data_IF_575485925771
#
_entry.id   IF_575485925771
#
_cell.length_a   1.000
_cell.length_b   1.000
_cell.length_c   1.000
_cell.angle_alpha   90.00
_cell.angle_beta   90.00
_cell.angle_gamma   90.00
#
_symmetry.space_group_name_H-M   'P 1'
#
loop_
_entity.id
_entity.type
_entity.pdbx_description
1 polymer ?
#
# COMPACT_ATOMS: atom_id res chain seq x y z
N UNK A 1 10.42 43.27 3.71
CA UNK A 1 11.72 42.96 4.68
C UNK A 1 11.37 42.49 5.77
N UNK A 2 10.84 41.47 6.10
CA UNK A 2 10.79 41.07 7.74
C UNK A 2 11.27 40.42 8.13
N UNK A 3 12.49 40.05 8.90
CA UNK A 3 13.36 39.05 9.69
C UNK A 3 12.24 39.11 10.59
N UNK A 4 11.93 37.36 11.37
CA UNK A 4 11.53 37.67 12.41
C UNK A 4 12.27 36.30 13.45
N UNK A 5 13.06 36.96 14.76
CA UNK A 5 14.11 36.21 15.74
C UNK A 5 13.44 35.04 15.85
N UNK A 6 14.49 34.47 16.31
CA UNK A 6 13.92 32.71 17.07
C UNK A 6 14.67 32.99 18.01
N UNK A 7 13.48 32.72 19.22
CA UNK A 7 13.69 32.69 20.90
C UNK A 7 13.81 31.18 21.08
N UNK A 8 14.93 30.85 21.90
CA UNK A 8 15.41 29.55 22.78
C UNK A 8 15.28 30.11 23.91
N UNK A 9 14.24 28.63 24.44
CA UNK A 9 14.21 28.18 25.67
C UNK A 9 14.35 26.48 26.21
N UNK A 10 14.67 26.32 26.74
CA UNK A 10 15.03 24.72 26.72
C UNK A 10 14.78 24.31 28.82
N UNK A 11 14.17 23.59 29.04
CA UNK A 11 12.96 23.11 30.30
C UNK A 11 12.74 21.72 29.76
N UNK A 12 12.67 20.67 30.45
CA UNK A 12 13.63 20.02 31.98
C UNK A 12 13.48 18.64 31.46
N UNK A 13 13.88 18.11 33.06
CA UNK A 13 13.93 16.80 33.18
C UNK A 13 13.24 15.89 34.04
N UNK A 14 13.82 14.41 34.21
CA UNK A 14 12.51 13.63 34.66
C UNK A 14 13.14 11.99 34.53
N UNK A 15 13.17 11.26 35.93
CA UNK A 15 13.98 10.41 36.17
C UNK A 15 13.35 9.49 37.09
N UNK A 16 13.39 8.01 36.62
CA UNK A 16 12.80 6.67 37.93
C UNK A 16 11.04 7.14 38.28
N UNK A 17 10.67 5.74 38.95
CA UNK A 17 11.79 4.42 39.29
C UNK A 17 10.48 3.26 39.90
N UNK A 18 10.53 2.27 40.25
CA UNK A 18 10.43 0.91 40.46
C UNK A 18 8.98 0.24 41.14
N UNK A 19 8.94 -0.43 40.36
CA UNK A 19 7.37 -1.55 41.03
C UNK A 19 7.04 -2.77 41.01
N UNK A 20 7.42 -3.45 42.38
CA UNK A 20 7.19 -4.87 42.30
C UNK A 20 6.66 -5.68 43.30
N UNK A 21 6.59 -6.76 43.41
CA UNK A 21 5.69 -7.82 43.99
C UNK A 21 4.55 -8.49 44.16
N UNK A 22 4.62 -9.82 44.64
CA UNK A 22 3.10 -10.58 45.31
C UNK A 22 2.14 -10.71 44.18
N UNK A 23 2.22 -12.58 44.06
CA UNK A 23 1.04 -13.62 44.17
C UNK A 23 0.65 -13.26 45.23
N UNK A 24 -1.66 -13.55 44.36
CA UNK A 24 -2.39 -14.07 45.04
C UNK A 24 -2.72 -15.09 43.99
N UNK A 25 -2.72 -16.48 44.97
CA UNK A 25 -3.67 -17.91 44.68
C UNK A 25 -5.71 -17.37 44.37
N UNK A 26 -6.24 -17.85 43.52
CA UNK A 26 -7.46 -18.79 43.60
C UNK A 26 -7.57 -19.64 42.28
N UNK A 27 -8.30 -20.48 42.36
CA UNK A 27 -8.85 -21.53 41.36
C UNK A 27 -9.91 -20.99 41.22
N UNK A 28 -10.45 -21.71 39.58
CA UNK A 28 -11.44 -22.34 40.12
C UNK A 28 -11.34 -23.39 38.70
N UNK A 29 -11.68 -24.73 38.76
CA UNK A 29 -13.01 -25.12 37.48
C UNK A 29 -12.79 -25.54 36.07
N UNK A 30 -12.70 -27.29 36.05
CA UNK A 30 -12.81 -27.87 34.58
C UNK A 30 -13.85 -27.20 33.74
N UNK A 31 -13.32 -27.56 32.59
CA UNK A 31 -14.36 -27.75 31.33
C UNK A 31 -13.48 -27.79 30.00
N UNK A 32 -14.16 -28.21 29.01
CA UNK A 32 -13.26 -29.97 28.20
C UNK A 32 -12.47 -28.88 26.49
N UNK A 33 -12.22 -29.54 26.67
CA UNK A 33 -11.05 -29.42 24.64
C UNK A 33 -11.77 -27.87 23.87
N UNK A 34 -11.08 -26.87 23.78
CA UNK A 34 -11.66 -26.35 22.82
C UNK A 34 -10.84 -26.52 21.52
N UNK A 35 -11.57 -26.45 20.61
CA UNK A 35 -10.75 -26.98 19.66
C UNK A 35 -9.76 -25.34 19.58
N UNK A 36 -9.00 -25.93 18.87
CA UNK A 36 -7.66 -25.02 18.74
C UNK A 36 -7.76 -24.68 17.53
N UNK A 37 -9.05 -23.42 16.75
CA UNK A 37 -9.14 -22.66 16.20
C UNK A 37 -7.62 -21.98 15.96
N UNK A 38 -7.03 -23.03 15.19
CA UNK A 38 -5.52 -21.91 14.63
C UNK A 38 -6.09 -20.42 14.18
N UNK A 39 -6.26 -19.32 14.83
CA UNK A 39 -6.14 -18.01 14.37
C UNK A 39 -5.28 -17.38 12.75
N UNK A 40 -6.04 -17.93 12.15
CA UNK A 40 -5.72 -17.38 10.55
C UNK A 40 -5.33 -15.89 10.66
N UNK A 41 -4.14 -15.59 10.96
CA UNK A 41 -3.34 -14.17 11.01
C UNK A 41 -3.87 -14.03 9.54
N UNK A 42 -4.14 -12.78 9.11
CA UNK A 42 -4.58 -12.22 7.46
C UNK A 42 -2.89 -12.21 7.45
N UNK A 43 -2.85 -11.84 5.96
CA UNK A 43 -1.72 -10.69 5.22
C UNK A 43 -0.39 -11.70 5.12
N UNK A 44 -0.75 -13.13 4.75
CA UNK A 44 -0.12 -13.72 4.17
C UNK A 44 -0.64 -14.51 3.25
N UNK A 45 -1.10 -14.45 1.99
CA UNK A 45 -1.32 -16.00 1.00
C UNK A 45 0.14 -16.41 0.74
N UNK A 46 0.32 -17.04 0.46
CA UNK A 46 1.65 -17.58 -0.18
C UNK A 46 1.66 -16.79 -1.74
N UNK A 47 2.62 -16.07 -2.28
CA UNK A 47 2.69 -16.37 -3.66
C UNK A 47 3.09 -16.97 -4.47
N UNK A 48 1.42 -16.72 -4.94
CA UNK A 48 0.66 -18.57 -6.20
C UNK A 48 1.70 -18.56 -7.05
N UNK A 49 2.56 -19.38 -7.48
CA UNK A 49 3.76 -19.54 -8.06
C UNK A 49 3.65 -19.84 -9.15
N UNK A 50 1.86 -19.70 -9.89
CA UNK A 50 1.63 -19.86 -11.06
C UNK A 50 1.53 -18.41 -11.95
N UNK A 51 2.12 -17.30 -11.27
CA UNK A 51 2.20 -16.12 -12.07
C UNK A 51 3.84 -15.86 -12.31
N UNK A 52 4.48 -16.60 -11.61
CA UNK A 52 5.73 -16.58 -12.49
C UNK A 52 6.06 -16.60 -13.93
N UNK A 53 6.68 -16.21 -14.52
CA UNK A 53 7.38 -16.56 -16.08
C UNK A 53 6.31 -16.41 -16.78
N UNK A 54 5.38 -16.41 -16.85
CA UNK A 54 3.58 -17.07 -18.05
C UNK A 54 3.30 -15.93 -17.45
N UNK A 55 2.00 -15.67 -18.39
CA UNK A 55 0.87 -14.85 -18.88
C UNK A 55 -0.19 -15.31 -18.80
N UNK A 56 -0.34 -16.82 -17.70
CA UNK A 56 -1.80 -17.25 -17.36
C UNK A 56 -3.46 -16.95 -17.11
N UNK A 57 -2.76 -15.22 -16.38
CA UNK A 57 -4.07 -14.65 -15.61
C UNK A 57 -4.30 -13.22 -16.49
N UNK A 58 -3.65 -12.99 -17.39
CA UNK A 58 -3.97 -12.22 -18.78
C UNK A 58 -5.27 -12.53 -19.43
N UNK A 59 -6.36 -11.57 -19.15
CA UNK A 59 -7.42 -11.53 -19.99
C UNK A 59 -7.66 -10.77 -20.73
N UNK A 60 -6.74 -9.26 -21.05
CA UNK A 60 -6.36 -8.42 -21.89
C UNK A 60 -6.23 -8.90 -23.44
N UNK A 61 -5.18 -10.02 -23.53
CA UNK A 61 -4.72 -10.20 -24.47
C UNK A 61 -2.82 -9.72 -24.36
N UNK A 62 -2.65 -8.69 -23.65
CA UNK A 62 -1.38 -8.00 -24.40
C UNK A 62 -0.51 -8.06 -22.95
N UNK A 63 -0.46 -8.83 -21.92
CA UNK A 63 0.53 -8.95 -20.85
C UNK A 63 1.74 -9.70 -21.23
N UNK A 64 2.75 -9.43 -20.83
CA UNK A 64 3.82 -10.67 -21.18
C UNK A 64 4.12 -10.92 -20.14
N UNK A 65 5.28 -12.35 -19.87
CA UNK A 65 5.96 -12.53 -18.60
C UNK A 65 6.88 -11.68 -17.90
N UNK A 66 6.60 -11.47 -16.57
CA UNK A 66 7.49 -10.32 -15.94
C UNK A 66 8.50 -11.66 -14.90
N UNK A 67 9.44 -10.68 -14.71
CA UNK A 67 10.60 -11.69 -13.84
C UNK A 67 10.03 -11.71 -11.87
N UNK A 68 8.96 -10.92 -11.91
CA UNK A 68 8.44 -11.35 -9.91
C UNK A 68 7.08 -11.37 -10.27
N UNK A 69 6.43 -11.97 -9.33
CA UNK A 69 4.92 -12.40 -9.02
C UNK A 69 4.20 -11.02 -8.88
N UNK A 70 5.18 -9.82 -8.11
CA UNK A 70 4.69 -8.89 -8.09
C UNK A 70 3.97 -8.10 -9.64
N UNK A 71 4.89 -7.99 -10.23
CA UNK A 71 4.94 -7.21 -11.52
C UNK A 71 4.00 -7.71 -12.30
N UNK A 72 4.03 -9.20 -12.45
CA UNK A 72 3.26 -10.35 -13.02
C UNK A 72 1.58 -10.20 -12.62
N UNK A 73 0.81 -8.88 -13.33
CA UNK A 73 -0.49 -8.18 -12.90
C UNK A 73 -1.43 -8.15 -14.43
N UNK A 74 -2.53 -8.43 -14.76
CA UNK A 74 -3.34 -7.61 -15.55
C UNK A 74 -4.44 -6.89 -15.37
N UNK A 75 -3.87 -5.73 -16.20
CA UNK A 75 -5.09 -4.18 -16.16
C UNK A 75 -6.13 -4.60 -15.53
N UNK A 76 -6.94 -6.12 -16.32
CA UNK A 76 -8.04 -6.74 -15.71
C UNK A 76 -8.30 -7.19 -14.10
N UNK A 77 -7.12 -7.26 -13.50
CA UNK A 77 -7.34 -7.50 -12.09
C UNK A 77 -7.55 -5.87 -11.06
N UNK A 78 -7.03 -5.09 -11.90
CA UNK A 78 -6.98 -3.82 -11.20
C UNK A 78 -8.34 -2.51 -11.29
N UNK A 79 -9.16 -2.49 -10.81
CA UNK A 79 -10.55 -2.10 -10.67
C UNK A 79 -10.36 -0.54 -11.12
N UNK A 80 -9.06 0.34 -10.79
CA UNK A 80 -9.16 1.72 -11.41
C UNK A 80 -9.09 1.28 -12.84
N UNK A 81 -8.55 0.16 -13.58
CA UNK A 81 -8.00 0.13 -14.87
C UNK A 81 -9.14 -0.01 -15.33
N UNK A 82 -10.07 -0.82 -15.14
CA UNK A 82 -11.17 -1.66 -15.52
C UNK A 82 -12.19 -0.25 -15.10
N UNK A 83 -12.34 0.59 -14.01
CA UNK A 83 -12.96 1.89 -14.51
C UNK A 83 -12.75 2.37 -15.06
N UNK A 84 -11.69 2.91 -16.06
CA UNK A 84 -11.25 3.69 -17.58
C UNK A 84 -11.40 3.62 -18.43
N UNK A 85 -11.37 2.14 -18.23
CA UNK A 85 -11.73 0.93 -19.81
C UNK A 85 -12.16 -0.20 -19.67
N UNK A 86 -14.12 -0.20 -19.51
CA UNK A 86 -14.58 -1.14 -19.21
C UNK A 86 -13.86 -2.75 -19.98
N UNK A 87 -13.94 -2.73 -21.67
CA UNK A 87 -13.08 -3.81 -22.35
C UNK A 87 -12.07 -3.34 -22.71
N UNK A 88 -11.63 -4.92 -23.56
CA UNK A 88 -10.05 -4.89 -24.09
C UNK A 88 -9.04 -4.79 -23.44
N UNK A 89 -7.75 -3.81 -23.73
CA UNK A 89 -6.96 -3.82 -23.02
C UNK A 89 -7.01 -2.30 -22.19
N UNK A 90 -6.04 -1.82 -20.88
CA UNK A 90 -5.89 -0.32 -20.57
C UNK A 90 -5.18 1.08 -21.78
N UNK A 91 -3.84 -0.27 -22.43
CA UNK A 91 -3.62 0.35 -23.34
C UNK A 91 -4.22 1.11 -24.89
N UNK A 92 -5.61 0.24 -25.01
CA UNK A 92 -6.56 0.48 -25.81
C UNK A 92 -7.36 1.44 -25.69
N UNK A 93 -7.50 2.44 -24.50
CA UNK A 93 -8.03 3.79 -24.50
C UNK A 93 -7.36 4.92 -25.06
N UNK A 94 -8.36 5.65 -25.32
CA UNK A 94 -7.83 6.37 -26.41
C UNK A 94 -6.97 7.71 -25.96
N UNK A 95 -6.95 7.63 -24.22
CA UNK A 95 -6.08 8.90 -23.71
C UNK A 95 -5.15 7.99 -23.35
N UNK A 96 -4.43 6.79 -23.22
CA UNK A 96 -3.39 5.91 -22.87
C UNK A 96 -2.33 6.98 -23.24
N UNK A 97 -2.32 7.01 -24.38
CA UNK A 97 -1.00 7.44 -24.84
C UNK A 97 -0.63 8.75 -24.85
N UNK A 98 -1.52 9.97 -24.78
CA UNK A 98 -1.36 11.08 -24.66
C UNK A 98 -1.07 11.22 -22.84
N UNK A 99 -1.45 10.15 -22.04
CA UNK A 99 -1.36 10.30 -20.60
C UNK A 99 -0.36 9.76 -20.04
N UNK A 100 0.34 8.47 -20.58
CA UNK A 100 1.36 8.03 -20.22
C UNK A 100 2.23 7.48 -20.88
N UNK A 101 2.48 8.01 -21.88
CA UNK A 101 3.16 7.78 -23.23
C UNK A 101 4.18 9.72 -23.75
N UNK A 102 2.87 10.00 -23.97
CA UNK A 102 3.41 11.50 -24.50
C UNK A 102 4.43 12.60 -23.28
N UNK A 103 5.70 12.63 -23.68
CA UNK A 103 6.74 12.86 -22.79
C UNK A 103 6.72 14.48 -22.88
N UNK A 104 5.99 15.27 -23.97
CA UNK A 104 5.41 16.86 -23.42
C UNK A 104 4.65 16.80 -22.58
N UNK A 105 3.13 16.20 -22.35
CA UNK A 105 2.09 15.89 -21.44
C UNK A 105 3.23 15.81 -20.15
N UNK A 106 3.84 15.01 -20.19
CA UNK A 106 4.36 14.31 -18.98
C UNK A 106 5.20 15.36 -18.05
N UNK A 107 5.94 15.28 -18.74
CA UNK A 107 7.12 17.01 -18.82
C UNK A 107 6.24 18.47 -18.01
N UNK A 108 5.08 19.06 -18.52
CA UNK A 108 4.31 19.62 -18.04
C UNK A 108 3.58 19.42 -16.65
N UNK A 109 3.22 18.08 -16.54
CA UNK A 109 2.66 17.46 -15.82
C UNK A 109 3.40 17.21 -13.99
N UNK A 110 5.09 17.08 -14.77
CA UNK A 110 6.03 17.17 -13.63
C UNK A 110 6.29 18.73 -12.70
N UNK A 111 6.57 19.57 -14.13
CA UNK A 111 6.60 20.76 -13.77
C UNK A 111 5.50 21.41 -13.02
N UNK A 112 4.35 21.24 -13.34
CA UNK A 112 3.10 21.60 -12.39
C UNK A 112 3.35 21.45 -10.81
N UNK A 113 3.73 19.22 -10.89
CA UNK A 113 3.73 19.04 -9.24
C UNK A 113 5.15 19.76 -8.55
N UNK A 114 6.30 20.15 -9.41
CA UNK A 114 7.24 20.67 -8.63
C UNK A 114 6.94 22.37 -8.27
N UNK A 115 6.17 22.88 -9.30
CA UNK A 115 5.86 24.61 -8.70
C UNK A 115 5.02 24.51 -7.71
N UNK A 116 3.68 23.56 -7.64
CA UNK A 116 2.65 23.30 -6.90
C UNK A 116 2.71 22.75 -5.84
N UNK A 117 3.23 21.62 -5.70
CA UNK A 117 3.77 20.40 -4.42
C UNK A 117 2.13 20.00 -4.41
N UNK A 118 1.71 18.32 -3.90
CA UNK A 118 0.83 17.57 -4.19
C UNK A 118 0.52 17.90 -2.58
N UNK A 119 -0.58 18.92 -1.65
CA UNK A 119 -1.10 18.33 -0.92
C UNK A 119 -2.38 17.09 -1.58
N UNK A 120 -1.74 15.74 -1.20
CA UNK A 120 -2.17 14.60 -0.80
C UNK A 120 -3.11 14.62 0.32
N UNK A 121 -4.68 14.93 0.00
CA UNK A 121 -5.61 14.73 1.15
C UNK A 121 -6.04 13.23 1.61
N UNK A 122 -5.63 12.77 2.76
CA UNK A 122 -5.97 11.44 3.11
C UNK A 122 -7.28 11.23 3.55
N UNK A 123 -8.37 11.36 2.71
CA UNK A 123 -9.96 10.72 2.74
C UNK A 123 -9.72 9.04 3.64
N UNK A 124 -9.26 9.19 4.90
CA UNK A 124 -9.53 7.25 5.45
C UNK A 124 -11.67 7.42 5.80
#
# INVERSE_FOLDING_TARGET
MWVRDRPSSAQDSGSGDDGEDACAVEAPVSRPRGKTSASRSPDHDPPEPDRLGNTRRCTCGQCVPMPTTLESICCREIQAAIRRQPSGCITENPHFHTLCLDEVVLGVVLQMYEDHGLLVKETG
#
